data_IF_203255028313
#
_entry.id   IF_203255028313
#
_cell.length_a   1.000
_cell.length_b   1.000
_cell.length_c   1.000
_cell.angle_alpha   90.00
_cell.angle_beta   90.00
_cell.angle_gamma   90.00
#
_symmetry.space_group_name_H-M   'P 1'
#
loop_
_entity.id
_entity.type
_entity.pdbx_description
1 polymer ?
#
# COMPACT_ATOMS: atom_id res chain seq x y z
N UNK A 1 -2.14 -1.39 6.05
CA UNK A 1 -2.60 -2.28 4.31
C UNK A 1 -4.21 -2.31 4.76
N UNK A 2 -4.99 -1.98 3.77
CA UNK A 2 -6.55 -2.52 4.06
C UNK A 2 -6.92 -2.97 2.84
N UNK A 3 -7.73 -4.41 3.59
CA UNK A 3 -8.56 -5.07 2.87
C UNK A 3 -9.86 -5.01 2.64
N UNK A 4 -10.63 -5.13 1.65
CA UNK A 4 -12.02 -4.80 1.26
C UNK A 4 -12.56 -5.85 0.70
N UNK A 5 -13.56 -6.23 1.62
CA UNK A 5 -14.57 -6.99 0.90
C UNK A 5 -16.10 -6.81 0.53
N UNK A 6 -16.47 -7.05 -0.33
CA UNK A 6 -17.87 -6.53 -0.42
C UNK A 6 -19.22 -7.33 0.55
N UNK A 7 -19.96 -6.11 1.03
CA UNK A 7 -21.06 -6.99 1.43
C UNK A 7 -22.31 -6.45 1.61
N UNK A 8 -22.99 -7.05 0.78
CA UNK A 8 -23.94 -6.06 0.25
C UNK A 8 -23.80 -4.89 -1.11
N UNK A 9 -24.49 -4.13 -0.23
CA UNK A 9 -24.12 -2.67 -0.94
C UNK A 9 -22.97 -1.97 0.04
N UNK A 10 -22.53 -2.89 1.11
CA UNK A 10 -21.24 -2.00 1.58
C UNK A 10 -20.32 -2.52 1.38
N UNK A 11 -18.79 -2.11 2.29
CA UNK A 11 -17.76 -2.87 1.91
C UNK A 11 -17.40 -3.19 3.66
N UNK A 12 -16.66 -4.25 3.67
CA UNK A 12 -15.83 -4.60 5.06
C UNK A 12 -14.70 -4.15 5.28
N UNK A 13 -14.52 -3.64 6.03
CA UNK A 13 -12.93 -3.24 6.49
C UNK A 13 -11.94 -4.58 7.18
N UNK A 14 -10.43 -4.71 6.47
CA UNK A 14 -10.29 -5.42 7.36
C UNK A 14 -8.12 -4.84 7.37
N UNK A 15 -8.40 -4.09 8.29
CA UNK A 15 -6.86 -3.57 8.48
C UNK A 15 -5.62 -4.15 8.72
N UNK A 16 -4.56 -4.29 8.43
CA UNK A 16 -3.54 -4.87 8.68
C UNK A 16 -2.34 -3.76 8.90
N UNK A 17 -1.36 -3.66 9.65
CA UNK A 17 0.18 -3.26 10.26
C UNK A 17 0.79 -3.99 9.77
N UNK A 18 2.08 -3.83 8.57
CA UNK A 18 3.01 -4.56 8.64
C UNK A 18 4.46 -4.35 9.03
N UNK A 19 5.48 -4.77 9.70
CA UNK A 19 5.97 -4.07 10.45
C UNK A 19 7.70 -5.10 9.57
N UNK A 20 8.63 -4.57 9.90
CA UNK A 20 9.73 -5.26 9.14
C UNK A 20 10.04 -5.71 7.73
N UNK A 21 9.14 -5.02 7.00
CA UNK A 21 9.05 -5.45 5.60
C UNK A 21 10.51 -4.71 4.69
N UNK A 22 11.58 -5.40 4.40
CA UNK A 22 12.38 -4.79 3.70
C UNK A 22 12.32 -3.96 2.61
N UNK A 23 11.50 -4.02 1.36
CA UNK A 23 10.57 -2.76 1.27
C UNK A 23 9.35 -3.05 0.38
N UNK A 24 9.12 -2.41 -0.82
CA UNK A 24 7.44 -2.25 -0.91
C UNK A 24 7.03 -3.70 -1.92
N UNK A 25 8.22 -3.84 -2.33
CA UNK A 25 8.06 -4.90 -3.59
C UNK A 25 7.88 -6.83 -2.71
N UNK A 26 8.49 -6.92 -1.39
CA UNK A 26 7.96 -7.44 -0.65
C UNK A 26 6.63 -7.17 0.14
N UNK A 27 6.30 -6.29 0.51
CA UNK A 27 4.70 -5.79 0.89
C UNK A 27 3.97 -6.20 -0.18
N UNK A 28 3.84 -6.05 -1.66
CA UNK A 28 3.11 -6.30 -2.62
C UNK A 28 3.22 -7.73 -3.12
N UNK A 29 4.50 -8.38 -2.72
CA UNK A 29 4.24 -10.00 -2.77
C UNK A 29 3.30 -10.41 -1.31
N UNK A 30 3.50 -10.28 -0.44
CA UNK A 30 2.57 -10.49 0.38
C UNK A 30 1.39 -10.01 0.74
N UNK A 31 0.57 -8.88 -0.25
CA UNK A 31 -0.61 -8.71 -0.68
C UNK A 31 -0.97 -9.79 -1.80
N UNK A 32 -0.63 -10.18 -2.53
CA UNK A 32 -0.79 -10.99 -3.81
C UNK A 32 -1.17 -12.30 -3.23
N UNK A 33 0.09 -12.46 -2.47
CA UNK A 33 -0.52 -14.08 -1.63
C UNK A 33 -1.07 -13.78 -0.53
N UNK A 34 -2.07 -13.16 0.27
CA UNK A 34 -3.14 -12.91 1.08
C UNK A 34 -4.44 -12.49 0.96
N UNK A 35 -4.52 -11.40 -0.31
CA UNK A 35 -5.96 -10.75 -0.74
C UNK A 35 -6.72 -11.33 -0.96
N UNK A 36 -6.39 -12.71 -1.73
CA UNK A 36 -7.87 -13.94 -2.60
C UNK A 36 -8.54 -13.01 -3.25
N UNK A 37 -9.26 -12.56 -2.99
CA UNK A 37 -10.69 -11.91 -4.10
C UNK A 37 -10.90 -10.53 -3.85
N UNK A 38 -9.89 -9.88 -2.79
CA UNK A 38 -10.56 -8.91 -2.17
C UNK A 38 -9.80 -7.56 -2.69
N UNK A 39 -10.23 -6.46 -2.48
CA UNK A 39 -9.90 -5.14 -2.89
C UNK A 39 -8.61 -4.39 -1.97
N UNK A 40 -7.24 -4.06 -2.34
CA UNK A 40 -6.55 -4.00 -0.95
C UNK A 40 -6.00 -2.44 -1.72
N UNK A 41 -5.38 -1.92 -0.52
CA UNK A 41 -4.67 -0.81 -0.60
C UNK A 41 -3.65 -0.85 0.13
N UNK A 42 -2.46 0.01 0.07
CA UNK A 42 -1.23 -0.09 0.51
C UNK A 42 -1.07 1.24 1.38
N UNK A 43 -0.78 1.32 2.31
CA UNK A 43 -0.24 2.74 2.69
C UNK A 43 1.31 2.22 3.39
N UNK A 44 2.01 3.96 3.37
CA UNK A 44 3.48 3.50 3.87
C UNK A 44 3.58 4.80 4.63
N UNK A 45 3.98 4.61 5.79
CA UNK A 45 4.52 5.42 6.96
C UNK A 45 5.90 6.08 6.64
N UNK A 46 5.96 7.73 6.17
CA UNK A 46 6.54 8.37 5.64
C UNK A 46 7.58 9.02 6.30
N UNK A 47 7.12 9.13 7.79
CA UNK A 47 7.94 9.51 9.13
C UNK A 47 7.75 8.19 10.06
N UNK A 48 8.67 7.73 10.40
CA UNK A 48 8.77 7.20 11.40
C UNK A 48 8.01 7.35 13.14
N UNK A 49 6.89 7.88 13.27
CA UNK A 49 6.26 7.89 14.28
C UNK A 49 6.66 6.95 15.00
N UNK A 50 7.22 7.25 16.76
CA UNK A 50 7.51 5.69 17.09
C UNK A 50 6.70 4.73 17.60
N UNK A 51 6.59 3.70 17.51
CA UNK A 51 5.40 3.01 18.20
C UNK A 51 5.16 3.39 19.70
N UNK A 52 4.41 4.24 20.16
CA UNK A 52 3.98 4.52 21.54
C UNK A 52 3.18 3.57 22.65
N UNK A 53 2.59 3.81 23.17
CA UNK A 53 1.45 3.78 24.14
C UNK A 53 0.60 2.87 23.27
N UNK A 54 -0.31 1.87 23.57
CA UNK A 54 -1.37 1.69 22.96
C UNK A 54 -2.85 2.19 22.80
N UNK A 55 -2.83 3.34 23.99
CA UNK A 55 -3.91 4.12 24.50
C UNK A 55 -3.51 5.74 23.81
N UNK A 56 -2.50 5.92 23.14
CA UNK A 56 -1.82 7.33 22.46
C UNK A 56 -2.37 7.51 21.14
N UNK A 57 -3.32 8.02 20.45
CA UNK A 57 -3.36 8.04 18.83
C UNK A 57 -2.43 8.48 17.91
N UNK A 58 -1.59 7.40 17.43
CA UNK A 58 -1.00 7.33 16.59
C UNK A 58 -1.40 8.56 15.22
N UNK A 59 -0.32 9.45 14.84
CA UNK A 59 -0.32 10.52 13.99
C UNK A 59 0.42 10.54 12.68
N UNK A 60 0.82 9.41 12.34
CA UNK A 60 1.50 9.30 11.44
C UNK A 60 0.68 9.44 9.81
N UNK A 61 1.77 10.42 9.33
CA UNK A 61 1.06 10.96 7.82
C UNK A 61 1.38 9.49 6.77
N UNK A 62 0.86 9.02 5.85
CA UNK A 62 0.24 7.65 5.34
C UNK A 62 0.54 8.15 3.83
N UNK A 63 1.10 7.59 2.83
CA UNK A 63 1.14 7.90 1.79
C UNK A 63 0.62 6.42 1.03
N UNK A 64 -0.38 6.38 0.21
CA UNK A 64 -0.72 5.43 -0.43
C UNK A 64 -0.11 5.03 -1.98
N UNK A 65 0.32 3.67 -1.90
CA UNK A 65 1.24 3.11 -2.71
C UNK A 65 0.97 2.25 -3.61
N UNK A 66 -0.07 1.72 -3.34
CA UNK A 66 -0.91 0.81 -4.05
C UNK A 66 -2.62 0.65 -4.10
N UNK A 67 -3.55 0.55 -5.20
CA UNK A 67 -4.55 0.05 -4.33
C UNK A 67 -5.35 1.58 -5.00
N UNK A 68 -7.03 1.19 -4.66
CA UNK A 68 -8.06 2.39 -4.63
C UNK A 68 -8.75 2.43 -3.67
N UNK A 69 -9.27 3.12 -3.51
CA UNK A 69 -10.40 3.32 -2.33
C UNK A 69 -11.73 2.59 -2.87
N UNK A 70 -11.96 1.57 -2.53
CA UNK A 70 -13.82 1.13 -3.11
C UNK A 70 -14.79 1.77 -2.94
N UNK A 71 -14.48 3.09 -2.20
CA UNK A 71 -15.84 4.07 -1.80
C UNK A 71 -15.60 5.30 -2.95
N UNK A 72 -14.13 5.15 -3.67
CA UNK A 72 -13.36 6.48 -4.37
C UNK A 72 -14.09 6.33 -5.86
N UNK A 73 -14.37 7.35 -6.14
CA UNK A 73 -14.61 7.15 -8.10
C UNK A 73 -13.55 7.57 -8.98
N UNK A 74 -12.27 7.68 -8.16
CA UNK A 74 -11.05 7.84 -8.74
C UNK A 74 -10.10 6.55 -9.08
N UNK A 75 -9.81 6.05 -10.22
CA UNK A 75 -8.79 5.33 -10.17
C UNK A 75 -7.21 6.25 -9.52
N UNK A 76 -5.99 5.55 -8.91
CA UNK A 76 -4.69 6.32 -9.42
C UNK A 76 -3.95 5.29 -9.87
N UNK A 77 -3.73 5.28 -11.20
CA UNK A 77 -2.42 4.64 -11.78
C UNK A 77 -1.28 4.77 -11.55
N UNK A 78 -0.47 3.96 -10.91
CA UNK A 78 1.13 4.16 -10.78
C UNK A 78 1.54 3.90 -12.24
N UNK A 79 2.54 4.30 -12.36
CA UNK A 79 3.44 4.34 -13.94
C UNK A 79 4.96 4.15 -13.14
N UNK A 80 5.24 3.25 -12.94
CA UNK A 80 6.46 2.72 -13.00
C UNK A 80 7.46 3.06 -13.45
N UNK A 81 8.59 4.11 -13.68
CA UNK A 81 9.51 4.82 -14.84
C UNK A 81 10.74 3.42 -14.68
N UNK A 82 10.43 2.72 -15.80
CA UNK A 82 11.74 2.06 -16.49
C UNK A 82 12.87 2.97 -16.77
N UNK A 83 14.04 2.74 -15.30
CA UNK A 83 15.10 3.74 -15.81
C UNK A 83 15.56 3.30 -17.29
N UNK A 84 15.61 3.75 -18.48
CA UNK A 84 16.55 3.07 -19.73
C UNK A 84 17.74 2.87 -18.80
N UNK A 85 18.71 2.54 -19.35
CA UNK A 85 20.48 2.06 -19.58
C UNK A 85 20.88 3.20 -19.78
N UNK A 86 21.84 3.87 -19.44
CA UNK A 86 22.27 4.51 -20.71
C UNK A 86 22.96 3.96 -21.71
N UNK A 87 22.84 4.64 -22.58
CA UNK A 87 23.40 4.51 -24.19
C UNK A 87 24.82 4.01 -23.86
N UNK A 88 25.64 3.24 -24.08
CA UNK A 88 27.36 3.92 -24.66
C UNK A 88 27.63 4.32 -25.76
N UNK A 89 27.80 5.80 -25.98
CA UNK A 89 28.39 5.98 -26.99
C UNK A 89 29.85 5.06 -27.32
N UNK A 90 29.67 4.50 -28.48
CA UNK A 90 30.86 3.89 -29.05
C UNK A 90 31.13 5.04 -29.89
N UNK A 91 32.53 5.44 -29.28
CA UNK A 91 33.20 6.47 -30.55
C UNK A 91 34.00 5.35 -31.27
#
# INVERSE_FOLDING_TARGET
MNFWQRSGEAWALEAYILTEAGDVLQVLRWVEENRRDRVVEVFVEIENEPIGDFMEERRASLVRVYGENPNGSVSSTFVMARRDPPTRGIT
#
